data_IF_830336082177
#
_entry.id   IF_830336082177
#
_cell.length_a   1.000
_cell.length_b   1.000
_cell.length_c   1.000
_cell.angle_alpha   90.00
_cell.angle_beta   90.00
_cell.angle_gamma   90.00
#
_symmetry.space_group_name_H-M   'P 1'
#
loop_
_entity.id
_entity.type
_entity.pdbx_description
1 polymer ?
2 non-polymer ?
3 non-polymer ?
4 water ?
#
# COMPACT_ATOMS: atom_id res chain seq x y z
N UNK A 1 3.60 16.46 -15.67
CA UNK A 1 2.32 16.75 -14.95
C UNK A 1 2.62 16.81 -13.45
N UNK A 2 2.38 17.96 -12.84
CA UNK A 2 2.71 18.13 -11.42
C UNK A 2 1.56 17.59 -10.57
N UNK A 3 1.78 17.36 -9.26
CA UNK A 3 0.70 16.89 -8.40
C UNK A 3 -0.51 17.82 -8.45
N UNK A 4 -0.23 19.11 -8.55
CA UNK A 4 -1.29 20.11 -8.59
C UNK A 4 -2.13 20.03 -9.88
N UNK A 5 -1.46 19.89 -11.02
CA UNK A 5 -2.17 19.64 -12.26
C UNK A 5 -2.94 18.32 -12.23
N UNK A 6 -2.45 17.37 -11.45
CA UNK A 6 -3.12 16.09 -11.30
C UNK A 6 -4.23 16.04 -10.24
N UNK A 7 -4.53 17.21 -9.65
CA UNK A 7 -5.68 17.32 -8.77
C UNK A 7 -5.35 17.12 -7.30
N UNK A 8 -4.06 17.05 -6.97
CA UNK A 8 -3.68 16.82 -5.60
C UNK A 8 -4.05 18.03 -4.79
N UNK A 9 -4.31 17.79 -3.51
CA UNK A 9 -4.63 18.85 -2.58
C UNK A 9 -3.37 19.23 -1.81
N UNK A 10 -3.24 20.49 -1.41
CA UNK A 10 -2.11 20.87 -0.55
C UNK A 10 -2.47 20.83 0.92
N UNK A 11 -1.93 19.82 1.60
CA UNK A 11 -2.12 19.62 3.01
C UNK A 11 -0.88 20.03 3.77
N UNK A 12 -0.92 19.90 5.08
CA UNK A 12 0.16 20.30 5.96
C UNK A 12 0.44 19.14 6.90
N UNK A 13 1.71 18.83 7.13
CA UNK A 13 2.06 17.84 8.13
C UNK A 13 1.91 18.43 9.54
N UNK A 14 0.82 18.10 10.22
CA UNK A 14 0.56 18.66 11.54
C UNK A 14 1.37 17.97 12.64
N UNK A 15 1.75 16.73 12.39
CA UNK A 15 2.38 15.91 13.41
C UNK A 15 3.12 14.75 12.75
N UNK A 16 4.37 14.56 13.16
CA UNK A 16 5.18 13.45 12.71
C UNK A 16 5.85 12.81 13.93
N UNK A 17 5.54 11.54 14.20
CA UNK A 17 6.11 10.84 15.35
C UNK A 17 6.61 9.47 14.92
N UNK A 18 7.74 9.03 15.46
CA UNK A 18 8.18 7.64 15.33
C UNK A 18 7.35 6.77 16.29
N UNK A 19 6.66 5.77 15.77
CA UNK A 19 5.78 4.98 16.62
C UNK A 19 6.21 3.52 16.82
N UNK A 20 7.14 3.08 16.01
CA UNK A 20 7.77 1.79 16.22
C UNK A 20 9.14 1.91 15.63
N UNK A 21 9.96 0.89 15.81
CA UNK A 21 11.21 0.79 15.09
C UNK A 21 10.93 0.93 13.58
N UNK A 22 11.53 1.93 12.95
CA UNK A 22 11.38 2.12 11.51
C UNK A 22 9.99 2.53 11.02
N UNK A 23 9.04 2.79 11.91
CA UNK A 23 7.72 3.23 11.48
C UNK A 23 7.34 4.59 12.04
N UNK A 24 6.93 5.50 11.17
CA UNK A 24 6.52 6.85 11.56
C UNK A 24 5.05 7.12 11.25
N UNK A 25 4.38 7.84 12.13
CA UNK A 25 3.00 8.25 11.92
C UNK A 25 2.93 9.71 11.46
N UNK A 26 2.14 9.99 10.43
CA UNK A 26 1.92 11.36 9.98
C UNK A 26 0.45 11.71 10.14
N UNK A 27 0.19 12.89 10.68
CA UNK A 27 -1.16 13.46 10.71
C UNK A 27 -1.20 14.63 9.75
N UNK A 28 -2.06 14.55 8.75
CA UNK A 28 -2.13 15.54 7.67
C UNK A 28 -3.42 16.32 7.81
N UNK A 29 -3.35 17.64 7.79
CA UNK A 29 -4.54 18.49 7.92
C UNK A 29 -4.54 19.54 6.82
N UNK A 30 -5.70 20.13 6.55
CA UNK A 30 -5.77 21.25 5.62
C UNK A 30 -5.15 22.45 6.31
N UNK A 31 -4.32 23.23 5.61
CA UNK A 31 -3.63 24.34 6.28
C UNK A 31 -4.49 25.48 6.83
N UNK A 32 -5.74 25.62 6.36
CA UNK A 32 -6.63 26.64 6.90
C UNK A 32 -7.71 25.99 7.74
N UNK A 33 -7.54 24.70 8.00
CA UNK A 33 -8.47 23.97 8.85
C UNK A 33 -9.77 23.52 8.21
N UNK A 34 -9.85 23.53 6.88
CA UNK A 34 -11.06 23.10 6.20
C UNK A 34 -11.25 21.58 6.35
N UNK A 35 -12.50 21.10 6.35
CA UNK A 35 -12.77 19.66 6.32
C UNK A 35 -12.24 19.03 5.05
N UNK A 36 -11.73 17.81 5.18
CA UNK A 36 -11.11 17.09 4.08
C UNK A 36 -12.15 16.24 3.33
N UNK A 37 -11.84 15.83 2.09
CA UNK A 37 -12.70 14.85 1.43
C UNK A 37 -12.97 13.63 2.31
N UNK A 38 -14.23 13.15 2.30
CA UNK A 38 -14.60 11.96 3.09
C UNK A 38 -13.89 10.67 2.62
N UNK A 39 -13.78 9.69 3.52
CA UNK A 39 -13.27 8.37 3.15
C UNK A 39 -13.96 7.31 3.98
N UNK A 40 -13.87 6.05 3.55
CA UNK A 40 -14.26 4.98 4.44
C UNK A 40 -13.09 4.02 4.66
N UNK A 41 -13.21 3.17 5.68
CA UNK A 41 -12.18 2.17 5.96
C UNK A 41 -11.68 1.41 4.74
N UNK A 42 -10.37 1.16 4.71
CA UNK A 42 -9.76 0.52 3.56
C UNK A 42 -9.25 1.49 2.51
N UNK A 43 -9.59 2.77 2.63
CA UNK A 43 -9.22 3.74 1.60
C UNK A 43 -7.72 4.06 1.56
N UNK A 44 -7.22 4.37 0.36
CA UNK A 44 -5.82 4.70 0.12
C UNK A 44 -5.71 6.12 -0.45
N UNK A 45 -4.58 6.77 -0.23
CA UNK A 45 -4.26 7.99 -0.94
C UNK A 45 -2.79 8.07 -1.34
N UNK A 46 -2.52 8.90 -2.33
CA UNK A 46 -1.18 9.03 -2.87
C UNK A 46 -0.56 10.33 -2.41
N UNK A 47 0.67 10.24 -1.94
CA UNK A 47 1.43 11.35 -1.39
C UNK A 47 2.64 11.65 -2.29
N UNK A 48 2.81 12.91 -2.66
CA UNK A 48 4.01 13.30 -3.40
C UNK A 48 5.15 13.52 -2.41
N UNK A 49 6.13 12.62 -2.42
CA UNK A 49 7.21 12.67 -1.43
C UNK A 49 8.35 13.62 -1.87
N UNK A 50 9.19 14.10 -0.93
CA UNK A 50 10.07 15.23 -1.27
C UNK A 50 10.98 15.00 -2.49
N UNK A 51 11.33 13.76 -2.78
CA UNK A 51 12.15 13.48 -3.96
C UNK A 51 11.40 13.44 -5.30
N UNK A 52 10.12 13.78 -5.30
CA UNK A 52 9.37 13.79 -6.55
C UNK A 52 8.57 12.54 -6.83
N UNK A 53 8.85 11.45 -6.10
CA UNK A 53 8.09 10.22 -6.25
C UNK A 53 6.71 10.34 -5.65
N UNK A 54 5.79 9.51 -6.12
CA UNK A 54 4.47 9.40 -5.54
C UNK A 54 4.25 8.03 -4.94
N UNK A 55 3.78 7.99 -3.69
CA UNK A 55 3.64 6.73 -2.95
C UNK A 55 2.27 6.63 -2.32
N UNK A 56 1.71 5.42 -2.30
CA UNK A 56 0.35 5.18 -1.80
C UNK A 56 0.35 4.67 -0.36
N UNK A 57 -0.45 5.28 0.51
CA UNK A 57 -0.55 4.86 1.89
C UNK A 57 -2.00 4.71 2.32
N UNK A 58 -2.28 3.73 3.19
CA UNK A 58 -3.65 3.52 3.73
C UNK A 58 -3.99 4.50 4.84
N UNK A 59 -5.23 4.96 4.87
CA UNK A 59 -5.70 5.81 5.96
C UNK A 59 -5.99 4.92 7.15
N UNK A 60 -5.48 5.27 8.33
CA UNK A 60 -5.73 4.42 9.48
C UNK A 60 -6.47 5.07 10.66
N UNK A 61 -6.94 6.31 10.44
CA UNK A 61 -7.79 6.93 11.44
C UNK A 61 -9.27 6.61 11.24
N UNK A 62 -10.06 6.89 12.29
CA UNK A 62 -11.50 6.70 12.29
C UNK A 62 -12.10 7.50 11.13
N UNK A 63 -12.89 6.82 10.29
CA UNK A 63 -13.43 7.44 9.08
C UNK A 63 -14.51 8.48 9.34
N UNK A 64 -14.95 8.59 10.58
CA UNK A 64 -15.92 9.62 10.88
C UNK A 64 -15.25 10.97 11.16
N UNK A 65 -13.93 10.98 11.24
CA UNK A 65 -13.21 12.25 11.33
C UNK A 65 -13.12 12.96 9.98
N UNK A 66 -13.33 14.27 10.00
CA UNK A 66 -13.35 15.07 8.79
C UNK A 66 -12.17 16.03 8.72
N UNK A 67 -11.36 16.05 9.77
CA UNK A 67 -10.39 17.11 9.98
C UNK A 67 -8.94 16.74 9.67
N UNK A 68 -8.64 15.45 9.62
CA UNK A 68 -7.28 14.99 9.39
C UNK A 68 -7.25 13.65 8.68
N UNK A 69 -6.11 13.32 8.11
CA UNK A 69 -5.81 12.00 7.58
C UNK A 69 -4.61 11.50 8.39
N UNK A 70 -4.63 10.24 8.83
CA UNK A 70 -3.46 9.68 9.54
C UNK A 70 -2.90 8.47 8.76
N UNK A 71 -1.63 8.54 8.39
CA UNK A 71 -0.94 7.42 7.74
C UNK A 71 0.29 6.97 8.56
N UNK A 72 0.73 5.73 8.37
CA UNK A 72 1.89 5.19 9.04
C UNK A 72 2.78 4.54 7.99
N UNK A 73 4.02 5.01 7.92
CA UNK A 73 4.93 4.68 6.83
C UNK A 73 6.16 3.99 7.39
N UNK A 74 6.42 2.78 6.95
CA UNK A 74 7.67 2.09 7.28
C UNK A 74 8.81 2.57 6.39
N UNK A 75 9.92 2.94 7.02
CA UNK A 75 11.11 3.32 6.27
C UNK A 75 11.81 2.10 5.69
N UNK A 76 11.85 2.01 4.37
CA UNK A 76 12.40 0.85 3.68
C UNK A 76 13.80 1.16 3.17
N UNK A 77 14.81 0.75 3.93
CA UNK A 77 16.22 0.99 3.56
C UNK A 77 16.62 0.31 2.25
N UNK A 78 15.92 -0.77 1.91
CA UNK A 78 16.14 -1.48 0.66
C UNK A 78 15.15 -1.10 -0.43
N UNK A 79 14.34 -0.07 -0.18
CA UNK A 79 13.30 0.27 -1.13
C UNK A 79 13.81 1.09 -2.31
N UNK A 80 12.90 1.76 -2.98
CA UNK A 80 13.23 2.56 -4.14
C UNK A 80 13.64 4.01 -3.83
N UNK A 81 13.56 4.41 -2.56
CA UNK A 81 13.94 5.76 -2.20
C UNK A 81 12.78 6.63 -1.73
N UNK A 82 11.56 6.19 -2.02
CA UNK A 82 10.39 6.99 -1.71
C UNK A 82 10.03 7.09 -0.24
N UNK A 83 10.01 5.95 0.46
CA UNK A 83 9.72 5.95 1.90
C UNK A 83 10.87 6.57 2.71
N UNK A 84 12.11 6.35 2.27
CA UNK A 84 13.29 7.02 2.82
C UNK A 84 13.20 8.54 2.69
N UNK A 85 12.86 8.99 1.49
CA UNK A 85 12.59 10.40 1.24
C UNK A 85 11.48 10.97 2.13
N UNK A 86 10.38 10.26 2.29
CA UNK A 86 9.24 10.79 3.05
C UNK A 86 9.53 10.83 4.55
N UNK A 87 10.29 9.84 5.05
CA UNK A 87 10.66 9.79 6.45
C UNK A 87 11.81 10.75 6.78
N UNK A 88 12.84 10.79 5.93
CA UNK A 88 14.03 11.58 6.23
C UNK A 88 13.95 13.07 5.93
N UNK A 89 13.31 13.44 4.82
CA UNK A 89 13.32 14.82 4.33
C UNK A 89 12.06 15.66 4.62
N UNK A 90 11.16 15.14 5.45
CA UNK A 90 10.02 15.95 5.89
C UNK A 90 10.20 16.44 7.31
N UNK A 91 9.52 17.53 7.64
CA UNK A 91 9.45 18.05 9.01
C UNK A 91 8.00 18.42 9.31
N UNK A 92 7.62 18.42 10.60
CA UNK A 92 6.33 18.96 11.01
C UNK A 92 6.14 20.38 10.51
N UNK A 93 4.96 20.67 10.00
CA UNK A 93 4.70 21.99 9.43
C UNK A 93 4.87 22.08 7.94
N UNK A 94 5.64 21.17 7.34
CA UNK A 94 5.80 21.14 5.88
C UNK A 94 4.48 20.95 5.13
N UNK A 95 4.37 21.59 3.98
CA UNK A 95 3.30 21.30 3.02
C UNK A 95 3.57 19.96 2.35
N UNK A 96 2.51 19.23 2.07
CA UNK A 96 2.64 17.96 1.37
C UNK A 96 1.43 17.84 0.45
N UNK A 97 1.66 17.48 -0.80
CA UNK A 97 0.55 17.31 -1.73
C UNK A 97 0.06 15.87 -1.77
N UNK A 98 -1.27 15.73 -1.76
CA UNK A 98 -1.94 14.47 -1.44
C UNK A 98 -3.15 14.32 -2.38
N UNK A 99 -3.35 13.13 -2.93
CA UNK A 99 -4.49 12.91 -3.81
C UNK A 99 -5.78 12.78 -3.00
N UNK A 100 -6.92 12.82 -3.66
CA UNK A 100 -8.17 12.43 -3.00
C UNK A 100 -8.04 10.97 -2.55
N UNK A 101 -8.73 10.59 -1.46
CA UNK A 101 -8.79 9.18 -1.07
C UNK A 101 -9.52 8.31 -2.09
N UNK A 102 -9.01 7.11 -2.29
CA UNK A 102 -9.64 6.14 -3.18
C UNK A 102 -10.22 5.00 -2.36
N UNK A 103 -11.53 4.81 -2.49
CA UNK A 103 -12.23 3.74 -1.79
C UNK A 103 -11.96 2.35 -2.40
N UNK A 104 -10.85 1.72 -2.02
CA UNK A 104 -10.36 0.57 -2.79
C UNK A 104 -10.42 -0.77 -2.07
N UNK A 105 -10.66 -0.75 -0.76
CA UNK A 105 -10.67 -1.97 0.02
C UNK A 105 -11.75 -1.91 1.10
N UNK A 106 -13.04 -1.78 0.70
CA UNK A 106 -14.09 -1.47 1.66
C UNK A 106 -14.64 -2.68 2.39
N UNK A 107 -15.03 -2.44 3.64
CA UNK A 107 -15.82 -3.36 4.45
C UNK A 107 -17.12 -3.75 3.74
N UNK A 108 -17.41 -5.04 3.63
CA UNK A 108 -18.68 -5.48 3.07
C UNK A 108 -19.90 -5.03 3.91
N UNK A 109 -20.91 -4.47 3.24
CA UNK A 109 -22.10 -3.90 3.92
C UNK A 109 -22.99 -4.98 4.53
N UNK A 110 -23.03 -6.15 3.89
CA UNK A 110 -23.93 -7.23 4.29
C UNK A 110 -23.29 -8.29 5.20
N UNK A 111 -21.98 -8.22 5.43
CA UNK A 111 -21.35 -9.13 6.38
C UNK A 111 -21.82 -8.87 7.83
N UNK A 112 -21.83 -9.90 8.67
CA UNK A 112 -22.28 -9.71 10.07
C UNK A 112 -21.14 -9.72 11.08
N UNK A 113 -20.03 -10.35 10.72
CA UNK A 113 -18.84 -10.33 11.56
C UNK A 113 -17.59 -10.45 10.73
N UNK A 114 -16.45 -10.14 11.34
CA UNK A 114 -15.19 -9.99 10.61
C UNK A 114 -14.00 -10.60 11.33
N UNK A 115 -13.19 -11.33 10.59
CA UNK A 115 -11.84 -11.70 11.01
C UNK A 115 -10.84 -10.85 10.22
N UNK A 116 -10.07 -10.04 10.93
CA UNK A 116 -9.09 -9.18 10.29
C UNK A 116 -7.67 -9.68 10.59
N UNK A 117 -6.87 -9.86 9.55
CA UNK A 117 -5.52 -10.37 9.70
C UNK A 117 -4.50 -9.36 9.17
N UNK A 118 -3.63 -8.89 10.05
CA UNK A 118 -2.62 -7.92 9.66
C UNK A 118 -1.24 -8.51 9.86
N UNK A 119 -0.38 -8.37 8.86
CA UNK A 119 1.02 -8.67 9.09
C UNK A 119 1.90 -7.43 8.96
N UNK A 120 2.61 -7.07 10.02
CA UNK A 120 3.50 -5.92 9.94
C UNK A 120 2.78 -4.63 9.63
N UNK A 121 3.32 -3.83 8.72
CA UNK A 121 2.69 -2.55 8.35
C UNK A 121 1.34 -2.71 7.60
N UNK A 122 0.97 -3.96 7.32
CA UNK A 122 -0.36 -4.27 6.82
C UNK A 122 -1.45 -4.05 7.87
N UNK A 123 -1.01 -3.67 9.07
CA UNK A 123 -1.89 -3.13 10.10
C UNK A 123 -2.74 -1.93 9.67
N UNK A 124 -2.27 -1.09 8.76
CA UNK A 124 -2.96 0.19 8.55
C UNK A 124 -4.38 0.13 7.98
N UNK A 125 -4.66 -0.71 6.96
CA UNK A 125 -6.07 -0.84 6.54
C UNK A 125 -6.94 -1.64 7.51
N UNK A 126 -6.34 -2.57 8.24
CA UNK A 126 -7.08 -3.37 9.22
C UNK A 126 -7.46 -2.55 10.45
N UNK A 127 -6.56 -1.64 10.86
CA UNK A 127 -6.85 -0.70 11.93
C UNK A 127 -8.00 0.23 11.56
N UNK A 128 -7.99 0.77 10.34
CA UNK A 128 -9.08 1.67 9.96
C UNK A 128 -10.41 0.95 9.93
N UNK A 129 -10.39 -0.34 9.60
CA UNK A 129 -11.61 -1.15 9.58
C UNK A 129 -12.08 -1.44 11.01
N UNK A 130 -11.13 -1.78 11.88
CA UNK A 130 -11.43 -2.00 13.29
C UNK A 130 -12.01 -0.74 13.93
N UNK A 131 -11.41 0.41 13.65
CA UNK A 131 -11.92 1.70 14.16
C UNK A 131 -13.35 1.98 13.68
N UNK A 132 -13.60 1.74 12.41
CA UNK A 132 -14.91 1.99 11.83
C UNK A 132 -15.95 1.05 12.40
N UNK A 133 -15.59 -0.22 12.58
CA UNK A 133 -16.52 -1.19 13.15
C UNK A 133 -16.89 -0.85 14.58
N UNK A 134 -15.91 -0.37 15.33
CA UNK A 134 -16.14 0.13 16.68
C UNK A 134 -17.09 1.32 16.68
N UNK A 135 -16.82 2.31 15.82
CA UNK A 135 -17.62 3.52 15.80
C UNK A 135 -19.05 3.17 15.40
N UNK A 136 -19.19 2.17 14.56
CA UNK A 136 -20.49 1.75 14.06
C UNK A 136 -21.27 1.00 15.15
N UNK A 137 -20.55 0.17 15.91
CA UNK A 137 -21.12 -0.46 17.09
C UNK A 137 -22.08 -1.62 16.86
N UNK A 138 -22.12 -2.15 15.64
CA UNK A 138 -23.15 -3.12 15.27
C UNK A 138 -22.62 -4.54 15.05
N UNK A 139 -21.48 -4.63 14.39
CA UNK A 139 -20.92 -5.90 13.96
C UNK A 139 -19.61 -6.17 14.69
N UNK A 140 -19.37 -7.44 15.01
CA UNK A 140 -18.19 -7.81 15.76
C UNK A 140 -17.03 -8.23 14.86
N UNK A 141 -15.81 -8.07 15.38
CA UNK A 141 -14.62 -8.42 14.66
C UNK A 141 -13.58 -8.99 15.62
N UNK A 142 -12.62 -9.71 15.06
CA UNK A 142 -11.41 -10.09 15.77
C UNK A 142 -10.24 -9.73 14.87
N UNK A 143 -9.22 -9.12 15.45
CA UNK A 143 -8.03 -8.74 14.69
C UNK A 143 -6.85 -9.56 15.13
N UNK A 144 -6.29 -10.34 14.21
CA UNK A 144 -5.04 -11.05 14.44
C UNK A 144 -3.90 -10.24 13.85
N UNK A 145 -2.91 -9.92 14.68
CA UNK A 145 -1.85 -8.99 14.30
C UNK A 145 -0.47 -9.65 14.48
N UNK A 146 0.18 -9.95 13.35
CA UNK A 146 1.44 -10.67 13.39
C UNK A 146 2.65 -9.79 13.06
N UNK A 147 3.53 -9.64 14.04
CA UNK A 147 4.76 -8.84 13.87
C UNK A 147 5.96 -9.59 14.47
N UNK A 148 7.13 -8.97 14.40
CA UNK A 148 8.35 -9.64 14.87
C UNK A 148 8.54 -9.56 16.38
N UNK A 149 8.36 -8.37 16.94
CA UNK A 149 8.53 -8.14 18.37
C UNK A 149 7.79 -6.85 18.71
N UNK A 150 7.60 -6.56 20.02
CA UNK A 150 6.84 -5.39 20.44
C UNK A 150 7.42 -4.04 19.95
N UNK A 151 8.75 -3.94 19.92
CA UNK A 151 9.45 -2.74 19.44
C UNK A 151 9.17 -2.39 17.98
N UNK A 152 9.02 -3.42 17.14
CA UNK A 152 8.69 -3.19 15.73
C UNK A 152 7.21 -3.29 15.39
N UNK A 153 6.35 -3.19 16.39
CA UNK A 153 4.90 -3.30 16.24
C UNK A 153 4.24 -1.91 16.31
N UNK A 154 3.77 -1.39 15.18
CA UNK A 154 3.05 -0.10 15.20
C UNK A 154 1.74 -0.19 15.98
N UNK A 155 1.43 0.85 16.75
CA UNK A 155 0.18 0.92 17.55
C UNK A 155 0.11 -0.12 18.67
N UNK A 156 1.28 -0.61 19.09
CA UNK A 156 1.36 -1.64 20.13
C UNK A 156 0.64 -1.22 21.41
N UNK A 157 0.97 -0.07 21.96
CA UNK A 157 0.36 0.36 23.21
C UNK A 157 -1.15 0.56 23.12
N UNK A 158 -1.62 1.13 22.02
CA UNK A 158 -3.06 1.30 21.89
C UNK A 158 -3.77 -0.03 21.78
N UNK A 159 -3.23 -0.95 21.00
CA UNK A 159 -3.93 -2.21 20.73
C UNK A 159 -3.76 -3.26 21.85
N UNK A 160 -2.86 -3.00 22.79
CA UNK A 160 -2.74 -3.82 24.01
C UNK A 160 -3.49 -3.22 25.20
N UNK A 161 -4.05 -2.03 25.02
CA UNK A 161 -4.81 -1.37 26.07
C UNK A 161 -6.12 -2.09 26.37
N UNK A 162 -6.76 -1.71 27.47
CA UNK A 162 -8.06 -2.26 27.86
C UNK A 162 -9.13 -2.02 26.80
N UNK A 163 -9.08 -0.87 26.12
CA UNK A 163 -10.04 -0.56 25.07
C UNK A 163 -10.08 -1.65 24.00
N UNK A 164 -8.91 -2.23 23.70
CA UNK A 164 -8.77 -3.13 22.56
C UNK A 164 -8.44 -4.60 22.84
N UNK A 165 -7.90 -4.93 24.01
CA UNK A 165 -7.26 -6.24 24.20
C UNK A 165 -8.18 -7.47 24.06
N UNK A 166 -9.47 -7.24 24.11
CA UNK A 166 -10.45 -8.32 23.92
C UNK A 166 -10.63 -8.68 22.45
N UNK A 167 -10.43 -7.72 21.56
CA UNK A 167 -10.69 -7.93 20.14
C UNK A 167 -9.45 -8.10 19.25
N UNK A 168 -8.26 -7.78 19.77
CA UNK A 168 -7.05 -8.01 18.98
C UNK A 168 -6.09 -8.99 19.65
N UNK A 169 -5.47 -9.82 18.81
CA UNK A 169 -4.59 -10.89 19.26
C UNK A 169 -3.24 -10.65 18.57
N UNK A 170 -2.21 -10.34 19.33
CA UNK A 170 -0.90 -10.04 18.74
C UNK A 170 0.07 -11.22 18.89
N UNK A 171 0.63 -11.70 17.78
CA UNK A 171 1.62 -12.78 17.80
C UNK A 171 2.97 -12.29 17.27
N UNK A 172 4.02 -12.56 18.04
CA UNK A 172 5.37 -12.22 17.64
C UNK A 172 6.14 -13.50 17.33
N UNK A 173 6.80 -13.53 16.18
CA UNK A 173 7.60 -14.70 15.84
C UNK A 173 9.08 -14.52 16.16
N UNK A 174 9.44 -13.31 16.56
CA UNK A 174 10.80 -12.98 16.97
C UNK A 174 11.87 -13.35 15.97
N UNK A 175 11.46 -13.41 14.70
CA UNK A 175 12.40 -13.71 13.63
C UNK A 175 12.59 -15.20 13.36
N UNK A 176 11.94 -16.05 14.13
CA UNK A 176 11.97 -17.47 13.83
C UNK A 176 10.77 -17.88 12.99
N UNK A 177 11.03 -18.23 11.72
CA UNK A 177 10.02 -18.80 10.81
C UNK A 177 9.23 -19.95 11.43
N UNK A 178 9.88 -20.69 12.33
CA UNK A 178 9.29 -21.84 13.00
C UNK A 178 8.28 -21.48 14.12
N UNK A 179 8.34 -20.26 14.66
CA UNK A 179 7.34 -19.81 15.64
C UNK A 179 6.03 -19.37 14.97
N UNK A 180 5.39 -20.29 14.26
CA UNK A 180 4.18 -19.97 13.48
C UNK A 180 2.88 -19.84 14.28
N UNK A 181 2.00 -18.97 13.79
CA UNK A 181 0.67 -18.80 14.35
C UNK A 181 -0.27 -19.88 13.82
N UNK A 182 -1.10 -20.46 14.68
CA UNK A 182 -2.09 -21.46 14.27
C UNK A 182 -3.30 -20.82 13.58
N UNK A 183 -3.25 -20.71 12.27
CA UNK A 183 -4.38 -20.18 11.54
C UNK A 183 -5.50 -21.20 11.33
N UNK A 184 -5.18 -22.49 11.37
CA UNK A 184 -6.22 -23.51 11.13
C UNK A 184 -7.34 -23.46 12.17
N UNK A 185 -6.99 -23.19 13.42
CA UNK A 185 -8.00 -23.04 14.46
C UNK A 185 -8.90 -21.85 14.20
N UNK A 186 -8.31 -20.76 13.70
CA UNK A 186 -9.05 -19.57 13.32
C UNK A 186 -10.03 -19.83 12.17
N UNK A 187 -9.58 -20.58 11.17
CA UNK A 187 -10.35 -20.68 9.93
C UNK A 187 -11.05 -22.01 9.76
N UNK A 188 -10.91 -22.88 10.76
CA UNK A 188 -11.50 -24.21 10.67
C UNK A 188 -12.99 -24.20 10.33
N UNK A 189 -13.77 -23.45 11.09
CA UNK A 189 -15.20 -23.30 10.79
C UNK A 189 -15.53 -21.88 10.31
N UNK A 190 -16.32 -21.84 9.24
CA UNK A 190 -16.84 -20.61 8.67
C UNK A 190 -18.20 -20.28 9.33
N UNK A 191 -18.33 -19.10 9.94
CA UNK A 191 -19.66 -18.63 10.38
C UNK A 191 -20.39 -17.97 9.21
N UNK A 192 -21.73 -17.97 9.23
CA UNK A 192 -22.44 -17.42 8.08
C UNK A 192 -22.34 -15.90 8.02
N UNK A 193 -22.11 -15.38 6.82
CA UNK A 193 -21.87 -13.96 6.62
C UNK A 193 -20.66 -13.41 7.40
N UNK A 194 -19.71 -14.29 7.69
CA UNK A 194 -18.42 -13.89 8.25
C UNK A 194 -17.38 -13.73 7.14
N UNK A 195 -16.81 -12.53 7.04
CA UNK A 195 -15.82 -12.25 6.03
C UNK A 195 -14.41 -12.17 6.61
N UNK A 196 -13.42 -12.49 5.80
CA UNK A 196 -12.02 -12.39 6.20
C UNK A 196 -11.34 -11.31 5.34
N UNK A 197 -10.62 -10.39 5.99
CA UNK A 197 -9.80 -9.42 5.27
C UNK A 197 -8.37 -9.61 5.72
N UNK A 198 -7.44 -9.58 4.77
CA UNK A 198 -6.05 -9.81 5.11
C UNK A 198 -5.13 -8.84 4.40
N UNK A 199 -4.19 -8.27 5.14
CA UNK A 199 -3.16 -7.43 4.54
C UNK A 199 -1.83 -7.70 5.21
N UNK A 200 -0.87 -8.18 4.44
CA UNK A 200 0.44 -8.45 4.99
C UNK A 200 1.42 -8.88 3.92
N UNK A 201 2.58 -9.42 4.33
CA UNK A 201 3.52 -10.06 3.41
C UNK A 201 2.85 -11.16 2.60
N UNK A 202 3.33 -11.37 1.38
CA UNK A 202 2.67 -12.27 0.43
C UNK A 202 2.58 -13.67 1.00
N UNK A 203 3.58 -14.05 1.76
CA UNK A 203 3.61 -15.38 2.36
C UNK A 203 2.50 -15.57 3.39
N UNK A 204 2.24 -14.54 4.21
CA UNK A 204 1.08 -14.56 5.11
C UNK A 204 -0.25 -14.64 4.34
N UNK A 205 -0.36 -13.86 3.27
CA UNK A 205 -1.60 -13.85 2.50
C UNK A 205 -1.84 -15.18 1.79
N UNK A 206 -0.77 -15.82 1.32
CA UNK A 206 -0.86 -17.17 0.73
C UNK A 206 -1.39 -18.20 1.74
N UNK A 207 -0.87 -18.12 2.96
CA UNK A 207 -1.28 -19.00 4.04
C UNK A 207 -2.76 -18.88 4.36
N UNK A 208 -3.22 -17.64 4.52
CA UNK A 208 -4.63 -17.35 4.78
C UNK A 208 -5.48 -17.81 3.60
N UNK A 209 -4.96 -17.67 2.39
CA UNK A 209 -5.64 -18.21 1.22
C UNK A 209 -5.75 -19.74 1.22
N UNK A 210 -4.68 -20.44 1.59
CA UNK A 210 -4.73 -21.90 1.66
C UNK A 210 -5.61 -22.43 2.81
N UNK A 211 -5.68 -21.70 3.91
CA UNK A 211 -6.50 -22.10 5.06
C UNK A 211 -7.99 -21.84 4.88
N UNK A 212 -8.35 -20.99 3.92
CA UNK A 212 -9.74 -20.64 3.71
C UNK A 212 -10.27 -21.13 2.37
N UNK A 213 -9.64 -22.16 1.83
CA UNK A 213 -10.10 -22.71 0.56
C UNK A 213 -11.50 -23.29 0.62
N UNK A 214 -11.98 -23.61 1.82
CA UNK A 214 -13.32 -24.14 2.00
C UNK A 214 -14.37 -23.08 2.37
N UNK A 215 -13.93 -21.85 2.61
CA UNK A 215 -14.87 -20.78 2.95
C UNK A 215 -15.68 -20.41 1.74
N UNK A 216 -16.90 -19.93 1.95
CA UNK A 216 -17.73 -19.53 0.81
C UNK A 216 -17.03 -18.54 -0.13
N UNK A 217 -17.31 -18.67 -1.42
CA UNK A 217 -16.77 -17.79 -2.45
C UNK A 217 -17.09 -16.31 -2.18
N UNK A 218 -16.06 -15.47 -2.25
CA UNK A 218 -16.25 -14.04 -2.02
C UNK A 218 -16.35 -13.60 -0.56
N UNK A 219 -15.89 -14.44 0.38
CA UNK A 219 -15.84 -14.01 1.77
C UNK A 219 -14.43 -13.69 2.27
N UNK A 220 -13.44 -13.89 1.41
CA UNK A 220 -12.04 -13.68 1.79
C UNK A 220 -11.39 -12.63 0.88
N UNK A 221 -10.89 -11.56 1.51
CA UNK A 221 -10.42 -10.39 0.77
C UNK A 221 -9.00 -10.01 1.12
N UNK A 222 -8.20 -9.73 0.09
CA UNK A 222 -6.78 -9.44 0.24
C UNK A 222 -6.42 -8.08 -0.36
N UNK A 223 -5.48 -7.39 0.29
CA UNK A 223 -4.83 -6.24 -0.32
C UNK A 223 -3.31 -6.34 -0.21
N UNK A 224 -2.64 -6.29 -1.35
CA UNK A 224 -1.18 -6.31 -1.38
C UNK A 224 -0.61 -4.90 -1.35
N UNK A 225 0.50 -4.71 -0.64
CA UNK A 225 1.20 -3.43 -0.66
C UNK A 225 2.29 -3.41 -1.72
N UNK A 226 2.43 -4.52 -2.45
CA UNK A 226 3.34 -4.52 -3.58
C UNK A 226 4.47 -5.52 -3.44
N UNK A 227 5.21 -5.70 -4.52
CA UNK A 227 6.22 -6.76 -4.61
C UNK A 227 7.37 -6.62 -3.62
N UNK A 228 7.90 -7.78 -3.24
CA UNK A 228 9.02 -7.89 -2.31
C UNK A 228 10.31 -7.30 -2.93
N UNK A 229 10.50 -6.00 -2.69
CA UNK A 229 11.44 -5.15 -3.41
C UNK A 229 12.68 -5.78 -4.02
N UNK A 230 12.56 -6.09 -5.32
CA UNK A 230 13.60 -6.75 -6.08
C UNK A 230 14.55 -5.73 -6.74
N UNK A 231 15.38 -5.08 -5.92
CA UNK A 231 16.41 -4.19 -6.46
C UNK A 231 17.73 -4.95 -6.61
N UNK A 232 17.79 -5.75 -7.66
CA UNK A 232 18.83 -6.77 -7.84
C UNK A 232 20.23 -6.21 -8.05
N UNK A 233 20.94 -6.02 -6.94
CA UNK A 233 22.35 -5.56 -6.91
C UNK A 233 22.52 -4.09 -7.31
N UNK A 234 21.85 -3.71 -8.38
CA UNK A 234 21.85 -2.35 -8.89
C UNK A 234 20.56 -2.08 -9.67
N UNK A 235 20.44 -0.83 -10.10
CA UNK A 235 19.48 -0.42 -11.12
C UNK A 235 20.37 0.21 -12.19
N UNK A 236 20.09 -0.05 -13.45
CA UNK A 236 20.88 0.54 -14.54
C UNK A 236 20.00 1.40 -15.46
N UNK A 237 20.60 2.44 -16.07
CA UNK A 237 19.86 3.22 -17.07
C UNK A 237 19.55 2.45 -18.34
N UNK A 238 18.44 2.80 -18.97
CA UNK A 238 18.10 2.23 -20.26
C UNK A 238 17.30 3.29 -21.05
N UNK A 239 16.98 2.96 -22.29
CA UNK A 239 16.28 3.90 -23.15
C UNK A 239 14.88 3.38 -23.47
N UNK A 240 13.93 4.30 -23.56
CA UNK A 240 12.58 3.96 -23.90
C UNK A 240 12.17 4.77 -25.16
N UNK A 241 11.82 4.06 -26.21
CA UNK A 241 11.32 4.68 -27.44
C UNK A 241 9.80 4.54 -27.43
N UNK A 242 9.10 5.59 -27.80
CA UNK A 242 7.64 5.52 -27.89
C UNK A 242 7.24 5.36 -29.35
N UNK A 243 6.45 4.34 -29.66
CA UNK A 243 6.14 3.98 -31.05
C UNK A 243 5.19 4.92 -31.79
N UNK A 244 4.15 5.39 -31.12
CA UNK A 244 3.20 6.30 -31.75
C UNK A 244 3.58 7.77 -31.60
N UNK A 245 4.16 8.12 -30.45
CA UNK A 245 4.56 9.50 -30.20
C UNK A 245 5.86 9.87 -30.92
N UNK A 246 6.69 8.87 -31.22
CA UNK A 246 7.91 9.11 -31.98
C UNK A 246 9.03 9.74 -31.18
N UNK A 247 8.93 9.66 -29.86
CA UNK A 247 9.91 10.28 -28.94
C UNK A 247 10.75 9.22 -28.21
N UNK A 248 11.90 9.64 -27.66
CA UNK A 248 12.76 8.74 -26.87
C UNK A 248 13.16 9.38 -25.54
N UNK A 249 13.32 8.55 -24.50
CA UNK A 249 13.71 9.02 -23.17
C UNK A 249 14.76 8.06 -22.60
N UNK A 250 15.78 8.61 -21.94
CA UNK A 250 16.62 7.78 -21.11
C UNK A 250 16.04 7.66 -19.71
N UNK A 251 15.87 6.43 -19.24
CA UNK A 251 15.43 6.16 -17.87
C UNK A 251 16.63 5.92 -16.95
N UNK A 252 16.95 6.91 -16.09
CA UNK A 252 18.09 6.73 -15.21
C UNK A 252 17.84 5.67 -14.13
N UNK A 253 18.91 5.28 -13.45
CA UNK A 253 18.86 4.27 -12.40
C UNK A 253 17.86 4.55 -11.26
N UNK A 254 17.64 5.83 -10.95
CA UNK A 254 16.84 6.18 -9.77
C UNK A 254 15.44 6.74 -10.08
N UNK A 255 15.01 6.57 -11.33
CA UNK A 255 13.65 6.93 -11.71
C UNK A 255 12.98 5.79 -12.46
N UNK A 256 11.67 5.67 -12.27
CA UNK A 256 10.86 4.72 -13.00
C UNK A 256 10.52 5.29 -14.38
N UNK A 257 10.13 4.41 -15.31
CA UNK A 257 9.62 4.84 -16.61
C UNK A 257 8.46 5.82 -16.45
N UNK A 258 7.53 5.48 -15.57
CA UNK A 258 6.37 6.34 -15.26
C UNK A 258 6.80 7.75 -14.88
N UNK A 259 7.76 7.88 -13.98
CA UNK A 259 8.23 9.20 -13.54
C UNK A 259 8.80 10.03 -14.68
N UNK A 260 9.56 9.38 -15.56
CA UNK A 260 10.11 10.08 -16.72
C UNK A 260 9.01 10.47 -17.73
N UNK A 261 8.08 9.57 -18.00
CA UNK A 261 6.99 9.84 -18.94
C UNK A 261 6.06 10.95 -18.46
N UNK A 262 5.74 10.92 -17.17
CA UNK A 262 4.93 11.94 -16.52
C UNK A 262 5.55 13.35 -16.60
N UNK A 263 6.87 13.43 -16.49
CA UNK A 263 7.59 14.70 -16.70
C UNK A 263 7.52 15.18 -18.15
N UNK A 264 7.44 14.23 -19.08
CA UNK A 264 7.22 14.55 -20.50
C UNK A 264 5.74 14.82 -20.82
N UNK A 265 4.89 14.69 -19.80
CA UNK A 265 3.43 14.83 -19.92
C UNK A 265 2.77 13.74 -20.76
N UNK A 266 3.43 12.59 -20.88
CA UNK A 266 2.78 11.41 -21.42
C UNK A 266 1.80 10.88 -20.39
N UNK A 267 0.52 10.90 -20.73
CA UNK A 267 -0.53 10.52 -19.80
C UNK A 267 -0.82 9.03 -19.78
N UNK A 268 -0.29 8.40 -18.74
CA UNK A 268 -0.50 6.99 -18.48
C UNK A 268 -1.23 6.88 -17.13
N UNK A 269 -2.37 6.16 -17.11
CA UNK A 269 -3.14 6.04 -15.87
C UNK A 269 -2.39 5.27 -14.76
N UNK A 270 -2.37 5.86 -13.57
CA UNK A 270 -1.64 5.30 -12.44
C UNK A 270 -2.33 5.66 -11.15
N UNK A 271 -2.30 4.73 -10.21
CA UNK A 271 -2.79 4.99 -8.86
C UNK A 271 -1.78 4.48 -7.83
N UNK A 272 -1.57 3.17 -7.79
CA UNK A 272 -0.75 2.55 -6.74
C UNK A 272 0.76 2.85 -6.75
N UNK A 273 1.37 2.94 -7.95
CA UNK A 273 2.83 3.07 -8.13
C UNK A 273 3.64 1.98 -7.44
N UNK A 274 3.03 0.80 -7.27
CA UNK A 274 3.68 -0.33 -6.61
C UNK A 274 3.51 -1.65 -7.36
N UNK A 275 2.88 -1.57 -8.54
CA UNK A 275 2.79 -2.72 -9.42
C UNK A 275 1.74 -3.73 -9.02
N UNK A 276 0.70 -3.25 -8.33
CA UNK A 276 -0.38 -4.13 -7.85
C UNK A 276 -1.75 -3.82 -8.43
N UNK A 277 -1.97 -2.57 -8.85
CA UNK A 277 -3.30 -2.15 -9.28
C UNK A 277 -3.61 -2.40 -10.77
N UNK A 278 -2.56 -2.54 -11.58
CA UNK A 278 -2.75 -2.86 -12.99
C UNK A 278 -3.05 -1.72 -13.95
N UNK A 279 -3.20 -0.50 -13.45
CA UNK A 279 -3.63 0.63 -14.29
C UNK A 279 -2.63 1.01 -15.37
N UNK A 280 -1.36 0.96 -15.04
CA UNK A 280 -0.33 1.57 -15.86
C UNK A 280 0.20 0.58 -16.92
N UNK A 281 -0.57 -0.48 -17.13
CA UNK A 281 -0.18 -1.49 -18.12
C UNK A 281 0.03 -0.89 -19.50
N UNK A 282 1.18 -1.21 -20.09
CA UNK A 282 1.61 -0.61 -21.35
C UNK A 282 2.15 -1.69 -22.30
N UNK A 283 1.75 -1.61 -23.55
CA UNK A 283 2.19 -2.58 -24.55
C UNK A 283 3.66 -2.38 -24.88
N UNK A 284 4.40 -3.48 -24.83
CA UNK A 284 5.82 -3.51 -25.11
C UNK A 284 6.02 -4.04 -26.53
N UNK A 285 6.46 -3.16 -27.44
CA UNK A 285 6.69 -3.55 -28.83
C UNK A 285 7.94 -4.38 -29.06
N UNK A 286 9.01 -4.07 -28.33
CA UNK A 286 10.24 -4.86 -28.39
C UNK A 286 11.13 -4.59 -27.19
N UNK A 287 11.95 -5.57 -26.86
CA UNK A 287 12.79 -5.44 -25.68
C UNK A 287 12.45 -6.48 -24.62
N UNK A 288 13.43 -6.79 -23.79
CA UNK A 288 13.22 -7.69 -22.67
C UNK A 288 12.95 -6.84 -21.42
N UNK A 289 11.71 -6.78 -20.98
CA UNK A 289 11.38 -6.07 -19.75
C UNK A 289 11.89 -6.86 -18.54
N UNK A 290 12.35 -6.15 -17.53
CA UNK A 290 12.58 -6.78 -16.22
C UNK A 290 11.36 -6.49 -15.36
N UNK A 291 10.44 -7.44 -15.32
CA UNK A 291 9.18 -7.24 -14.59
C UNK A 291 9.37 -7.27 -13.08
N UNK A 292 8.73 -6.31 -12.41
CA UNK A 292 8.84 -6.17 -10.96
C UNK A 292 7.45 -5.90 -10.38
N UNK A 293 6.42 -6.41 -11.06
CA UNK A 293 5.03 -6.20 -10.68
C UNK A 293 4.34 -7.45 -10.11
N UNK A 294 3.03 -7.34 -9.93
CA UNK A 294 2.21 -8.40 -9.35
C UNK A 294 0.99 -8.79 -10.20
N UNK A 295 0.71 -8.03 -11.25
CA UNK A 295 -0.53 -8.25 -12.01
C UNK A 295 -0.36 -8.98 -13.36
N UNK A 296 0.88 -9.06 -13.84
CA UNK A 296 1.21 -9.71 -15.11
C UNK A 296 1.60 -11.16 -14.87
N UNK A 297 0.80 -12.12 -15.34
CA UNK A 297 1.24 -13.51 -15.33
C UNK A 297 2.02 -13.83 -16.60
N UNK A 298 2.95 -14.78 -16.45
CA UNK A 298 3.87 -15.25 -17.49
C UNK A 298 3.42 -15.10 -18.94
N UNK A 299 2.11 -15.18 -19.16
CA UNK A 299 1.55 -15.20 -20.49
C UNK A 299 1.42 -13.83 -21.22
N UNK A 300 1.47 -12.72 -20.47
CA UNK A 300 1.65 -11.40 -21.11
C UNK A 300 3.03 -10.78 -20.86
N UNK A 301 3.90 -11.48 -20.11
CA UNK A 301 5.18 -10.91 -19.71
C UNK A 301 6.15 -10.60 -20.87
N UNK A 302 5.74 -10.90 -22.09
CA UNK A 302 6.58 -10.60 -23.25
C UNK A 302 6.06 -9.47 -24.13
N UNK A 303 4.85 -9.00 -23.83
CA UNK A 303 4.17 -7.97 -24.64
C UNK A 303 3.56 -6.82 -23.83
N UNK A 304 3.64 -6.89 -22.50
CA UNK A 304 3.12 -5.84 -21.64
C UNK A 304 4.13 -5.45 -20.56
N UNK A 305 3.94 -4.28 -19.96
CA UNK A 305 4.85 -3.79 -18.93
C UNK A 305 4.13 -2.81 -17.99
N UNK A 306 4.26 -3.03 -16.68
CA UNK A 306 3.77 -2.07 -15.70
C UNK A 306 4.83 -0.99 -15.51
N UNK A 307 4.65 0.14 -16.21
CA UNK A 307 5.65 1.20 -16.22
C UNK A 307 5.99 1.84 -14.87
N UNK A 308 5.14 1.64 -13.87
CA UNK A 308 5.38 2.17 -12.52
C UNK A 308 6.51 1.51 -11.73
N UNK A 309 6.86 0.25 -12.05
CA UNK A 309 7.88 -0.47 -11.27
C UNK A 309 8.97 -1.21 -12.07
N UNK A 310 8.64 -1.65 -13.28
CA UNK A 310 9.54 -2.52 -14.04
C UNK A 310 10.60 -1.78 -14.84
N UNK A 311 11.71 -2.46 -15.11
CA UNK A 311 12.75 -1.89 -15.92
C UNK A 311 13.05 -2.77 -17.13
N UNK A 312 14.28 -2.73 -17.61
CA UNK A 312 14.63 -3.43 -18.83
C UNK A 312 15.80 -4.38 -18.63
N UNK A 313 15.70 -5.54 -19.25
CA UNK A 313 16.85 -6.44 -19.36
C UNK A 313 17.63 -6.17 -20.65
N UNK A 314 16.94 -5.77 -21.72
CA UNK A 314 17.61 -5.21 -22.89
C UNK A 314 18.01 -3.76 -22.64
N UNK A 315 18.79 -3.19 -23.55
CA UNK A 315 19.26 -1.79 -23.41
C UNK A 315 18.17 -0.79 -23.79
N UNK A 316 17.16 -1.27 -24.49
CA UNK A 316 16.10 -0.42 -25.00
C UNK A 316 14.77 -1.16 -25.03
N UNK A 317 13.72 -0.45 -24.66
CA UNK A 317 12.36 -0.93 -24.84
C UNK A 317 11.64 0.00 -25.80
N UNK A 318 10.64 -0.55 -26.48
CA UNK A 318 9.83 0.24 -27.37
C UNK A 318 8.39 0.06 -26.91
N UNK A 319 7.78 1.13 -26.42
CA UNK A 319 6.45 1.03 -25.86
C UNK A 319 5.40 1.62 -26.82
N UNK A 320 4.26 0.96 -26.90
CA UNK A 320 3.18 1.40 -27.78
C UNK A 320 2.46 2.62 -27.18
N UNK A 321 3.21 3.72 -27.07
CA UNK A 321 2.67 5.00 -26.62
C UNK A 321 3.08 6.12 -27.59
X LIG B 1 3.46 1.30 2.91
X LIG B 1 3.45 1.73 4.22
X LIG B 1 4.47 1.86 4.87
X LIG B 1 2.27 2.05 4.87
X LIG B 1 1.04 1.96 4.29
X LIG B 1 0.06 2.20 4.91
X LIG B 1 1.03 1.49 2.89
X LIG B 1 -0.13 1.34 2.32
X LIG B 1 -0.09 0.93 1.01
X LIG B 1 -1.34 0.73 0.41
X LIG B 1 -1.43 0.22 -0.85
X LIG B 1 -2.79 -0.09 -1.37
X LIG B 1 -0.20 0.00 -1.60
X LIG B 1 -0.25 -0.49 -3.01
X LIG B 1 1.04 0.21 -1.04
X LIG B 1 1.12 0.67 0.29
X LIG B 1 2.33 0.85 0.96
X LIG B 1 2.33 1.18 2.28
X LIG B 1 3.62 0.70 0.25
X LIG B 1 4.10 2.06 -0.29
X LIG B 1 3.20 2.53 -1.30
X LIG B 1 5.51 1.94 -0.89
X LIG B 1 5.51 0.94 -1.91
X LIG B 1 6.53 1.59 0.19
X LIG B 1 6.57 2.64 1.16
X LIG B 1 7.90 1.29 -0.44
X LIG B 1 8.38 2.41 -1.21
X LIG B 1 9.90 2.82 -1.50
X LIG B 1 10.26 1.56 -2.31
X LIG B 1 10.64 2.86 -0.23
X LIG B 1 9.86 4.01 -2.36
X LIG C 1 -0.59 0.49 -10.17
X LIG C 1 1.40 0.70 -11.91
X LIG C 1 0.15 2.28 -11.10
X LIG C 1 0.47 -1.08 -11.04
#
# INVERSE_FOLDING_TARGET
TTPQEDGFLRLKIASKEKIARDIWSFELTDPQGAPLPPFEAGANLTVAVPNGSRRTYSLCNDSQERNRYVIAVKRDSNGRGGSISFIDDTSEGDAVEVSLPRNEFPLDKRAKSFILVAGGIGITPMLSMARQLRAEGLRSFRLYYLTRDPEGTAFFDELTSDEWRSDVKIHHDHGDPTKAFDFWSVFEKSKPAQHVYCCGPQALMDTVRDMTGHWPSGTVHFESFGATNTNARENTPFTVRLSRSGTSFEIPANRSILEVLRDANVRVPSSCESGTCGSCKTALCSGEADHRDMVLRDDEKGTQIMVCVSRAKSAELVLDL
FMN N1 C2 O2 N3 C4 O4 C4A N5 C5A C6 C7 C7M C8 C8M C9 C9A N10 C10 C1' C2' O2' C3' O3' C4' O4' C5' O5' P O1P O2P O3P
FES FE1 FE2 S1 S2
#
